data_IF_389013030903
#
_entry.id   IF_389013030903
#
_cell.length_a   1.000
_cell.length_b   1.000
_cell.length_c   1.000
_cell.angle_alpha   90.00
_cell.angle_beta   90.00
_cell.angle_gamma   90.00
#
_symmetry.space_group_name_H-M   'P 1'
#
loop_
_entity.id
_entity.type
_entity.pdbx_description
1 polymer ?
#
# COMPACT_ATOMS: atom_id res chain seq x y z
N UNK A 1 -5.34 11.88 -2.86
CA UNK A 1 -5.31 10.33 -2.77
C UNK A 1 -5.19 10.03 -4.20
N UNK A 2 -3.90 8.84 -3.59
CA UNK A 2 -3.63 8.47 -5.17
C UNK A 2 -4.27 6.83 -5.29
N UNK A 3 -4.31 6.34 -6.59
CA UNK A 3 -5.03 5.11 -6.81
C UNK A 3 -4.35 4.47 -7.94
N UNK A 4 -3.36 3.40 -7.47
CA UNK A 4 -2.64 2.73 -7.97
C UNK A 4 -3.29 1.17 -8.09
N UNK A 5 -3.17 0.96 -9.36
CA UNK A 5 -4.02 -0.55 -9.39
C UNK A 5 -2.32 -1.40 -9.85
N UNK A 6 -2.14 -2.76 -9.58
CA UNK A 6 -0.83 -3.01 -9.69
C UNK A 6 -0.79 -4.48 -9.34
N UNK A 7 -0.50 -5.27 -10.48
CA UNK A 7 0.08 -6.70 -9.85
C UNK A 7 1.35 -6.36 -9.12
N UNK A 8 1.39 -7.18 -7.90
CA UNK A 8 2.34 -7.22 -6.84
C UNK A 8 1.53 -7.96 -5.75
N UNK A 9 3.09 -8.50 -5.15
CA UNK A 9 2.98 -9.12 -3.71
C UNK A 9 2.63 -8.13 -2.36
N UNK A 10 2.78 -8.57 -1.48
CA UNK A 10 2.84 -7.63 -0.01
C UNK A 10 2.84 -8.54 1.19
N UNK A 11 4.33 -8.21 1.72
CA UNK A 11 5.03 -8.59 3.00
C UNK A 11 4.32 -7.82 4.47
N UNK A 12 4.02 -7.94 5.17
CA UNK A 12 3.70 -7.47 6.41
C UNK A 12 4.64 -7.70 7.41
N UNK A 13 5.58 -6.99 7.75
CA UNK A 13 6.83 -7.73 8.83
C UNK A 13 6.39 -6.48 9.82
N UNK A 14 5.78 -6.91 11.48
CA UNK A 14 5.43 -6.21 12.77
C UNK A 14 5.03 -7.33 13.60
N UNK A 15 4.36 -6.92 14.57
CA UNK A 15 4.07 -7.82 15.93
C UNK A 15 3.22 -9.15 15.30
N UNK A 16 2.75 -9.25 13.95
CA UNK A 16 2.68 -10.15 13.36
C UNK A 16 2.57 -10.47 11.98
N UNK A 17 3.24 -11.91 11.44
CA UNK A 17 3.61 -11.55 10.17
C UNK A 17 2.72 -12.01 8.88
N UNK A 18 2.31 -11.55 7.92
CA UNK A 18 1.39 -12.01 6.42
C UNK A 18 2.07 -11.57 5.14
N UNK A 19 1.38 -12.51 4.50
CA UNK A 19 2.07 -12.51 3.16
C UNK A 19 1.05 -12.57 2.41
N UNK A 20 0.69 -11.19 1.04
CA UNK A 20 -0.44 -12.10 0.52
C UNK A 20 0.36 -12.38 -1.08
N UNK A 21 0.23 -13.05 -1.87
CA UNK A 21 1.28 -13.50 -2.98
C UNK A 21 0.41 -12.07 -4.02
N UNK A 22 1.65 -12.94 -5.17
CA UNK A 22 1.16 -12.07 -6.23
C UNK A 22 -0.37 -12.12 -7.17
N UNK A 23 -1.14 -10.51 -6.87
CA UNK A 23 -2.41 -10.37 -7.70
C UNK A 23 -2.01 -8.99 -8.00
N UNK A 24 -3.40 -8.92 -9.07
CA UNK A 24 -3.50 -7.60 -9.26
C UNK A 24 -4.32 -6.82 -7.57
N UNK A 25 -4.04 -5.82 -7.74
CA UNK A 25 -4.86 -5.11 -6.19
C UNK A 25 -4.88 -3.62 -6.09
N UNK A 26 -5.59 -3.22 -5.68
CA UNK A 26 -5.88 -1.84 -5.77
C UNK A 26 -5.31 -1.22 -4.39
N UNK A 27 -4.17 -0.26 -4.93
CA UNK A 27 -3.59 0.61 -3.24
C UNK A 27 -3.99 1.84 -3.35
N UNK A 28 -4.90 2.04 -2.40
CA UNK A 28 -4.68 3.50 -2.04
C UNK A 28 -3.74 4.16 -0.97
N UNK A 29 -3.76 5.50 -1.51
CA UNK A 29 -2.42 6.63 -0.65
C UNK A 29 -3.02 7.62 -0.45
N UNK A 30 -3.41 7.71 0.83
CA UNK A 30 -3.78 8.58 1.26
C UNK A 30 -3.49 10.44 1.67
N UNK A 31 -3.94 11.14 1.72
CA UNK A 31 -3.27 12.64 2.08
C UNK A 31 -2.58 12.30 3.24
N UNK A 32 -3.18 12.15 4.31
CA UNK A 32 -2.88 11.40 5.69
C UNK A 32 -1.55 10.40 5.77
N UNK A 33 -1.24 9.70 4.30
CA UNK A 33 0.06 9.07 4.69
C UNK A 33 -0.53 7.49 5.01
N UNK A 34 -1.82 7.38 5.34
CA UNK A 34 -2.85 5.63 5.07
C UNK A 34 -2.23 5.31 4.23
N UNK A 35 -1.87 4.10 4.40
CA UNK A 35 -2.20 3.02 2.70
C UNK A 35 -3.09 1.94 3.07
N UNK A 36 -3.51 1.61 1.83
CA UNK A 36 -3.91 0.02 2.11
C UNK A 36 -4.59 -0.62 0.62
N UNK A 37 -4.85 -1.76 1.17
CA UNK A 37 -4.57 -2.89 -0.03
C UNK A 37 -5.60 -3.61 -0.51
N UNK A 38 -6.34 -3.37 -1.38
CA UNK A 38 -7.86 -3.93 -1.60
C UNK A 38 -8.10 -5.21 -2.95
N UNK A 39 -8.50 -5.96 -2.51
CA UNK A 39 -8.99 -6.55 -3.63
C UNK A 39 -10.52 -6.96 -3.84
N UNK A 40 -11.14 -7.93 -5.21
CA UNK A 40 -12.05 -7.20 -5.46
C UNK A 40 -12.92 -8.36 -4.95
N UNK A 41 -12.41 -9.12 -4.15
CA UNK A 41 -13.22 -10.41 -3.25
C UNK A 41 -13.41 -10.17 -2.19
N UNK A 42 -14.80 -10.76 -1.18
CA UNK A 42 -15.47 -11.09 0.10
C UNK A 42 -15.10 -9.43 1.39
N UNK A 43 -14.77 -8.62 0.83
CA UNK A 43 -15.15 -8.01 2.15
C UNK A 43 -14.94 -5.93 1.58
N UNK A 44 -15.49 -5.90 1.93
CA UNK A 44 -15.51 -4.02 2.18
C UNK A 44 -14.21 -3.40 2.74
N UNK A 45 -13.34 -4.11 3.54
CA UNK A 45 -12.72 -4.07 4.48
C UNK A 45 -11.39 -4.54 3.38
N UNK A 46 -9.82 -3.29 3.49
CA UNK A 46 -8.64 -3.97 2.87
C UNK A 46 -8.24 -5.09 3.49
N UNK A 47 -7.29 -5.70 2.87
CA UNK A 47 -6.70 -7.29 3.08
C UNK A 47 -5.41 -7.16 4.11
N UNK A 48 -4.79 -5.80 3.85
CA UNK A 48 -3.89 -5.51 4.33
C UNK A 48 -3.54 -3.67 4.38
N UNK A 49 -3.15 -2.84 5.82
CA UNK A 49 -3.11 -1.38 5.75
C UNK A 49 -2.32 -1.08 7.09
N UNK A 50 -1.72 0.18 7.01
CA UNK A 50 -0.81 1.02 7.94
C UNK A 50 -1.57 2.42 7.88
N UNK A 51 -2.45 2.58 9.00
CA UNK A 51 -3.11 3.86 9.75
C UNK A 51 -1.99 5.03 10.04
N UNK A 52 -2.38 6.16 9.99
CA UNK A 52 -0.76 7.35 10.29
C UNK A 52 -0.53 7.03 11.65
N UNK A 53 0.09 7.70 12.05
CA UNK A 53 1.19 8.08 11.49
C UNK A 53 2.30 6.82 11.16
N UNK A 54 2.57 6.95 9.72
CA UNK A 54 3.50 6.38 9.01
C UNK A 54 3.84 7.17 7.39
N UNK A 55 5.11 6.42 6.66
CA UNK A 55 5.59 7.18 5.40
C UNK A 55 5.91 5.92 4.45
N UNK A 56 5.58 6.33 3.36
CA UNK A 56 5.68 5.44 2.20
C UNK A 56 6.75 5.75 1.64
N UNK A 57 7.63 4.74 1.66
CA UNK A 57 8.88 5.13 0.67
C UNK A 57 8.99 4.61 -0.53
N UNK A 58 8.96 4.72 -1.88
CA UNK A 58 9.19 4.43 -2.84
C UNK A 58 10.11 3.91 -3.42
N UNK A 59 10.85 2.53 -3.64
CA UNK A 59 12.32 2.50 -3.59
C UNK A 59 12.92 2.91 -5.20
N UNK A 60 14.35 2.95 -5.31
CA UNK A 60 15.00 3.42 -6.55
C UNK A 60 16.11 3.13 -6.35
N UNK A 61 16.79 3.12 -7.77
CA UNK A 61 18.59 1.91 -7.49
C UNK A 61 17.64 0.74 -7.69
N UNK A 62 18.52 -0.31 -6.85
CA UNK A 62 18.40 -1.63 -6.38
C UNK A 62 17.35 -2.14 -5.67
N UNK A 63 16.78 -1.28 -5.75
CA UNK A 63 15.28 -1.46 -4.62
C UNK A 63 13.64 -0.97 -5.23
N UNK A 64 14.19 -0.55 -6.94
CA UNK A 64 13.22 -0.21 -8.27
C UNK A 64 11.67 -1.13 -7.68
N UNK A 65 10.80 -0.68 -7.89
CA UNK A 65 9.37 -1.38 -8.02
C UNK A 65 9.03 -1.97 -6.17
N UNK A 66 10.05 -1.54 -5.06
CA UNK A 66 9.80 -2.27 -4.16
C UNK A 66 8.91 -0.91 -3.02
N UNK A 67 7.60 -0.69 -2.86
CA UNK A 67 7.81 0.39 -1.75
C UNK A 67 7.19 -0.01 -0.48
N UNK A 68 7.56 0.89 0.50
CA UNK A 68 7.66 0.36 1.84
C UNK A 68 6.94 1.18 2.64
N UNK A 69 6.00 0.77 3.42
CA UNK A 69 5.15 1.73 4.81
C UNK A 69 6.09 1.59 5.94
N UNK A 70 6.23 2.46 6.53
CA UNK A 70 6.81 2.25 8.29
C UNK A 70 5.58 2.65 8.96
N UNK A 71 5.34 2.47 10.46
CA UNK A 71 4.63 3.14 11.22
C UNK A 71 5.54 3.90 12.08
N UNK A 72 5.48 4.33 13.26
CA UNK A 72 6.16 4.63 14.57
C UNK A 72 6.67 3.13 15.09
N UNK A 73 5.97 2.22 15.23
CA UNK A 73 6.42 0.86 16.13
C UNK A 73 7.65 0.39 14.87
N UNK A 74 8.21 0.81 13.40
CA UNK A 74 8.81 0.14 12.96
C UNK A 74 8.36 -0.86 12.34
N UNK A 75 7.11 -1.13 12.15
CA UNK A 75 6.20 -2.36 11.38
C UNK A 75 6.11 -1.86 10.06
N UNK A 76 6.50 -2.89 9.21
CA UNK A 76 6.66 -2.92 7.53
C UNK A 76 5.04 -2.81 7.25
N UNK A 77 5.05 -2.13 6.03
CA UNK A 77 4.15 -3.10 5.03
C UNK A 77 4.81 -2.54 3.50
N UNK A 78 5.28 -4.14 3.11
CA UNK A 78 6.51 -4.00 1.88
C UNK A 78 5.48 -4.29 0.45
N UNK A 79 5.61 -3.70 -0.48
CA UNK A 79 4.89 -3.90 -1.51
C UNK A 79 5.56 -4.00 -2.88
N UNK A 80 5.60 -5.02 -3.21
CA UNK A 80 6.77 -5.15 -4.05
C UNK A 80 5.85 -5.35 -5.40
N UNK A 81 6.48 -4.48 -6.15
CA UNK A 81 5.41 -3.98 -7.98
C UNK A 81 6.03 -5.01 -9.01
N UNK A 82 5.22 -5.85 -9.68
CA UNK A 82 5.40 -6.10 -10.70
C UNK A 82 5.27 -5.59 -12.20
N UNK A 83 3.86 -4.86 -12.13
CA UNK A 83 3.15 -4.64 -13.15
C UNK A 83 2.24 -3.25 -12.88
N UNK A 84 2.51 -2.03 -12.66
CA UNK A 84 1.73 -0.92 -12.57
C UNK A 84 0.56 -0.72 -14.13
N UNK A 85 -0.88 -0.86 -13.68
CA UNK A 85 -1.57 -0.87 -14.68
C UNK A 85 -2.37 0.61 -14.33
N UNK A 86 -2.21 1.12 -13.43
CA UNK A 86 -2.95 2.28 -13.29
C UNK A 86 -2.35 3.14 -12.22
N UNK A 87 -1.83 4.52 -12.16
CA UNK A 87 -1.73 5.17 -11.43
C UNK A 87 -2.44 6.79 -11.88
N UNK A 88 -3.30 7.48 -10.75
CA UNK A 88 -3.56 8.38 -10.94
C UNK A 88 -4.04 9.07 -9.22
N UNK A 89 -3.91 10.48 -9.40
CA UNK A 89 -3.92 11.07 -8.62
C UNK A 89 -5.08 12.16 -8.09
N UNK A 90 -5.61 12.27 -6.90
CA UNK A 90 -7.05 13.40 -6.97
C UNK A 90 -6.98 13.78 -5.79
N UNK A 91 -7.29 15.63 -5.46
CA UNK A 91 -7.59 16.04 -4.44
C UNK A 91 -9.40 15.77 -3.87
N UNK A 92 -9.35 15.33 -2.88
CA UNK A 92 -10.39 15.26 -2.10
C UNK A 92 -10.70 16.24 -0.90
N UNK A 93 -12.03 16.60 -0.45
CA UNK A 93 -11.87 17.76 0.01
C UNK A 93 -11.72 17.14 1.57
N UNK A 94 -11.88 18.30 2.46
CA UNK A 94 -11.33 18.19 3.85
C UNK A 94 -12.36 17.22 4.89
N UNK A 95 -11.88 16.39 5.75
CA UNK A 95 -12.87 15.87 6.68
C UNK A 95 -13.14 16.90 7.14
N UNK A 96 -15.19 16.74 7.55
CA UNK A 96 -15.70 17.36 8.00
C UNK A 96 -16.13 17.78 9.34
#
# INVERSE_FOLDING_TARGET
MRLVIARCSVDYAGRLTAHLPSAPRLILVKADGSVSIHADDRAYKPLNWMSPPCTLKEGSGDDEGTWTVINKAGEKLIITMEEILHDSSHELGVDP
#
